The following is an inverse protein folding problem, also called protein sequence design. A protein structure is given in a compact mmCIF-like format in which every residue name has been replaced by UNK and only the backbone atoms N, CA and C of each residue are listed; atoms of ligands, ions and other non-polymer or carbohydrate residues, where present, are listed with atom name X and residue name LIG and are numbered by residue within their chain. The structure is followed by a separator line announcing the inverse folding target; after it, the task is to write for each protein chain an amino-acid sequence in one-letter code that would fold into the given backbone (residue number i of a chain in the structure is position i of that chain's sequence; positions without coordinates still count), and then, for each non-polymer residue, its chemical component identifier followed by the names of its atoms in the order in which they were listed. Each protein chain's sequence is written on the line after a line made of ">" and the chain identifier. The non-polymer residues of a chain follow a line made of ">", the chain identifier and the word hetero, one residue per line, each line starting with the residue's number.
data_IF_914312165834
#
_entry.id   IF_914312165834
#
_cell.length_a   1.000
_cell.length_b   1.000
_cell.length_c   1.000
_cell.angle_alpha   90.00
_cell.angle_beta   90.00
_cell.angle_gamma   90.00
#
_symmetry.space_group_name_H-M   'P 1'
#
loop_
_entity.id
_entity.type
_entity.pdbx_description
1 polymer ?
#
# COMPACT_ATOMS: atom_id res chain seq x y z
N UNK A 1 4.47 9.16 -5.60
CA UNK A 1 3.84 8.31 -6.76
C UNK A 1 3.94 6.63 -5.91
N UNK A 2 3.22 5.78 -7.33
CA UNK A 2 3.68 4.71 -6.70
C UNK A 2 5.04 3.50 -7.11
N UNK A 3 5.52 3.42 -6.46
CA UNK A 3 6.77 2.93 -6.74
C UNK A 3 6.92 1.42 -6.34
N UNK A 4 5.92 0.81 -5.67
CA UNK A 4 6.02 -0.92 -5.72
C UNK A 4 4.57 -1.09 -5.73
N UNK A 5 4.04 -2.09 -6.33
CA UNK A 5 2.69 -2.78 -6.56
C UNK A 5 2.86 -3.90 -7.08
N UNK A 6 1.73 -5.14 -6.64
CA UNK A 6 1.78 -6.33 -6.67
C UNK A 6 0.30 -7.27 -6.68
N UNK A 7 0.28 -8.31 -6.67
CA UNK A 7 -0.55 -9.06 -6.68
C UNK A 7 -0.63 -10.11 -6.07
N UNK A 8 -1.89 -10.91 -5.13
CA UNK A 8 -1.79 -12.17 -4.55
C UNK A 8 -2.57 -13.13 -5.67
N UNK A 9 -2.73 -12.75 -6.62
CA UNK A 9 -3.30 -13.86 -7.63
C UNK A 9 -3.84 -13.42 -9.10
N UNK A 10 -3.24 -12.71 -9.42
CA UNK A 10 -3.28 -12.14 -10.61
C UNK A 10 -3.19 -12.84 -11.79
N UNK A 11 -3.67 -12.72 -12.98
CA UNK A 11 -3.28 -13.39 -14.13
C UNK A 11 -2.41 -12.47 -14.90
N UNK A 12 -2.25 -12.97 -16.06
CA UNK A 12 -0.95 -11.82 -17.13
C UNK A 12 -1.69 -10.99 -17.53
N UNK A 13 -3.14 -11.23 -18.35
CA UNK A 13 -3.69 -9.82 -18.59
C UNK A 13 -3.74 -8.65 -17.69
N UNK A 14 -3.90 -8.80 -16.52
CA UNK A 14 -3.93 -8.14 -15.30
C UNK A 14 -2.80 -7.20 -15.35
N UNK A 15 -1.49 -7.64 -14.86
CA UNK A 15 -0.29 -7.58 -15.56
C UNK A 15 0.09 -6.67 -16.47
N UNK A 16 -0.22 -6.80 -17.58
CA UNK A 16 -0.25 -6.35 -18.92
C UNK A 16 -0.96 -5.02 -18.46
N UNK A 17 -2.06 -4.92 -18.50
CA UNK A 17 -2.97 -3.35 -17.56
C UNK A 17 -2.46 -2.53 -16.68
N UNK A 18 -1.64 -3.53 -15.85
CA UNK A 18 -0.96 -2.23 -14.96
C UNK A 18 0.46 -1.94 -15.47
N UNK A 19 1.20 -2.31 -16.41
CA UNK A 19 2.31 -1.79 -17.05
C UNK A 19 2.24 -0.22 -17.52
N UNK A 20 0.57 0.35 -17.77
CA UNK A 20 0.00 1.21 -18.64
C UNK A 20 -0.06 2.48 -17.29
N UNK A 21 -0.33 1.72 -15.75
CA UNK A 21 -0.34 2.65 -15.14
C UNK A 21 0.83 2.84 -14.12
N UNK A 22 1.56 2.13 -14.49
CA UNK A 22 2.71 2.40 -13.62
C UNK A 22 3.98 3.10 -14.20
N UNK A 23 5.28 3.94 -13.31
CA UNK A 23 6.11 4.48 -13.92
C UNK A 23 7.85 4.13 -14.46
N UNK A 24 8.02 3.97 -14.80
CA UNK A 24 9.58 3.24 -15.29
C UNK A 24 10.24 3.44 -13.81
N UNK A 25 11.07 2.09 -13.45
CA UNK A 25 11.30 2.02 -12.02
C UNK A 25 10.85 1.24 -11.51
N UNK A 26 9.18 1.44 -11.35
CA UNK A 26 8.22 0.80 -10.39
C UNK A 26 8.67 -0.86 -9.82
N UNK A 27 8.83 -1.36 -8.97
CA UNK A 27 8.62 -2.28 -8.65
C UNK A 27 6.78 -3.63 -8.64
N UNK A 28 7.33 -4.49 -9.23
CA UNK A 28 6.25 -5.40 -10.19
C UNK A 28 6.12 -6.38 -8.95
N UNK A 29 5.22 -7.39 -8.51
CA UNK A 29 5.43 -8.50 -7.87
C UNK A 29 4.29 -9.34 -7.86
N UNK A 30 4.80 -10.42 -7.92
CA UNK A 30 3.29 -11.71 -7.88
C UNK A 30 3.58 -12.44 -6.86
N UNK A 31 2.78 -12.61 -6.39
CA UNK A 31 2.66 -14.08 -5.05
C UNK A 31 3.54 -13.68 -4.16
N UNK A 32 3.83 -12.22 -3.22
CA UNK A 32 5.03 -11.91 -2.96
C UNK A 32 5.34 -12.68 -1.59
N UNK A 33 6.21 -13.48 -1.37
CA UNK A 33 6.18 -13.98 0.32
C UNK A 33 6.47 -12.86 1.18
N UNK A 34 6.31 -13.50 2.17
CA UNK A 34 6.33 -12.14 3.52
C UNK A 34 7.47 -11.95 3.44
N UNK A 35 8.81 -12.45 3.35
CA UNK A 35 10.31 -12.05 3.16
C UNK A 35 10.57 -11.25 2.32
N UNK A 36 10.14 -11.04 1.15
CA UNK A 36 10.20 -10.63 0.22
C UNK A 36 9.96 -9.19 0.48
N UNK A 37 8.47 -9.35 0.75
CA UNK A 37 7.78 -7.71 0.95
C UNK A 37 8.61 -7.23 2.24
N UNK A 38 9.17 -7.69 3.17
CA UNK A 38 9.40 -7.51 4.10
C UNK A 38 10.96 -6.75 3.50
N UNK A 39 11.91 -7.09 2.72
CA UNK A 39 13.05 -6.99 1.87
C UNK A 39 12.57 -5.54 1.09
N UNK A 40 11.50 -5.68 0.34
CA UNK A 40 11.16 -4.92 -0.22
C UNK A 40 11.18 -2.90 0.15
N UNK A 41 10.47 -3.23 1.48
CA UNK A 41 9.89 -2.30 2.28
C UNK A 41 11.20 -1.68 3.20
N UNK A 42 11.96 -2.29 3.64
CA UNK A 42 12.94 -2.28 4.33
C UNK A 42 14.42 -1.20 3.09
N UNK A 43 14.39 -2.21 2.14
CA UNK A 43 15.12 -1.19 0.79
C UNK A 43 14.59 0.04 0.16
N UNK A 44 13.39 -0.04 0.08
CA UNK A 44 12.75 0.98 -0.81
C UNK A 44 12.16 2.54 0.25
N UNK A 45 11.91 2.04 1.53
CA UNK A 45 11.31 3.03 3.09
C UNK A 45 10.48 3.79 2.25
N UNK A 46 9.39 3.25 1.55
CA UNK A 46 7.92 4.23 1.24
C UNK A 46 7.28 4.56 2.37
N UNK A 47 6.80 6.23 2.09
CA UNK A 47 5.91 6.99 2.73
C UNK A 47 4.73 6.25 3.62
N UNK A 48 4.18 5.04 2.54
CA UNK A 48 2.59 4.46 3.04
C UNK A 48 2.83 3.42 2.41
N UNK A 49 2.36 2.30 3.18
CA UNK A 49 2.45 0.73 2.39
C UNK A 49 0.58 0.63 2.70
N UNK A 50 -0.04 0.23 1.42
CA UNK A 50 -1.46 -0.31 1.50
C UNK A 50 -1.38 -1.57 0.96
N UNK A 51 -2.02 -2.52 1.96
CA UNK A 51 -2.28 -4.11 2.16
C UNK A 51 -3.14 -4.86 2.11
N UNK A 52 -2.91 -5.85 3.03
CA UNK A 52 -3.95 -6.58 3.81
C UNK A 52 -3.71 -6.46 5.31
N UNK A 53 -4.53 -7.34 6.34
CA UNK A 53 -4.15 -7.54 7.79
C UNK A 53 -3.64 -7.99 8.14
N UNK A 54 -2.91 -9.09 7.01
CA UNK A 54 -1.47 -9.83 7.59
C UNK A 54 -0.55 -9.18 8.21
N UNK A 55 -0.55 -8.11 6.58
CA UNK A 55 0.67 -7.42 6.29
C UNK A 55 1.07 -5.65 7.52
N UNK A 56 0.05 -5.61 8.38
CA UNK A 56 -0.41 -4.20 8.57
C UNK A 56 0.86 -3.94 9.95
N UNK A 57 0.55 -5.19 10.70
CA UNK A 57 1.36 -4.63 12.35
C UNK A 57 2.67 -5.13 12.11
N UNK A 58 3.51 -6.23 11.21
CA UNK A 58 4.85 -5.82 10.67
C UNK A 58 5.33 -5.11 10.20
N UNK A 59 4.42 -4.28 9.05
CA UNK A 59 4.79 -2.59 8.31
C UNK A 59 5.03 -1.68 9.47
N UNK A 60 3.75 -1.69 10.73
CA UNK A 60 3.83 -0.24 11.37
C UNK A 60 4.87 -0.55 12.67
N UNK A 61 5.10 -1.47 12.34
CA UNK A 61 6.98 -2.06 13.48
C UNK A 61 7.26 -1.67 12.69
N UNK A 62 7.68 -1.19 11.92
CA UNK A 62 8.84 -0.50 11.11
C UNK A 62 9.03 1.01 10.97
N UNK A 63 8.26 1.71 11.32
CA UNK A 63 7.80 2.77 11.67
C UNK A 63 7.30 3.22 10.33
N UNK A 64 6.68 2.47 9.75
CA UNK A 64 5.80 2.91 8.36
C UNK A 64 4.18 3.18 8.53
N UNK A 65 3.82 4.40 8.04
CA UNK A 65 2.73 4.31 7.74
C UNK A 65 2.09 3.24 7.18
N UNK A 66 0.57 2.98 7.31
CA UNK A 66 -0.14 1.57 6.79
C UNK A 66 -1.47 1.67 6.80
N UNK A 67 -2.17 1.29 5.46
CA UNK A 67 -3.49 1.15 5.28
C UNK A 67 -4.29 0.23 5.02
N UNK A 68 -4.84 -0.73 4.68
CA UNK A 68 -5.67 -1.79 4.83
C UNK A 68 -6.47 -1.41 3.40
N UNK A 69 -5.84 -1.65 2.78
CA UNK A 69 -6.42 -1.63 1.08
C UNK A 69 -7.67 -2.72 0.56
N UNK A 70 -8.08 -3.50 1.64
CA UNK A 70 -9.15 -4.66 1.38
C UNK A 70 -10.63 -4.43 1.95
N UNK A 71 -10.23 -3.86 3.79
CA UNK A 71 -11.09 -3.58 4.32
C UNK A 71 -11.47 -1.67 5.11
N UNK A 72 -10.67 -1.24 4.11
CA UNK A 72 -10.67 0.28 4.81
C UNK A 72 -10.35 0.86 5.51
N UNK A 73 -9.97 -0.47 6.41
CA UNK A 73 -9.41 -0.03 7.76
C UNK A 73 -10.66 0.32 8.33
N UNK A 74 -12.04 -0.28 7.98
CA UNK A 74 -13.27 0.24 8.83
C UNK A 74 -13.86 1.74 8.57
N UNK A 75 -12.78 2.12 7.65
CA UNK A 75 -13.31 3.75 7.11
C UNK A 75 -14.52 3.17 5.65
N UNK A 76 -14.02 3.77 4.65
CA UNK A 76 -14.32 4.14 3.46
C UNK A 76 -16.11 4.38 3.31
N UNK A 77 -17.29 4.53 2.06
CA UNK A 77 -16.54 4.05 0.64
C UNK A 77 -15.54 4.16 0.19
N UNK A 78 -14.73 4.08 -0.91
CA UNK A 78 -13.41 4.51 -1.43
C UNK A 78 -13.91 4.88 -2.72
N UNK A 79 -15.07 4.45 -3.49
CA UNK A 79 -15.44 5.17 -4.79
C UNK A 79 -16.37 6.34 -4.73
N UNK A 80 -16.20 6.61 -6.09
CA UNK A 80 -17.11 7.63 -6.35
C UNK A 80 -16.51 8.97 -5.80
N UNK A 81 -17.11 10.27 -6.20
CA UNK A 81 -16.75 11.52 -5.84
C UNK A 81 -16.59 11.23 -4.42
N UNK A 82 -17.81 11.28 -4.14
CA UNK A 82 -17.99 11.21 -2.27
C UNK A 82 -16.83 10.48 -1.17
N UNK A 83 -15.97 9.59 -2.24
CA UNK A 83 -15.77 8.20 -2.06
C UNK A 83 -13.81 8.72 -2.06
N UNK A 84 -14.19 9.48 -2.30
CA UNK A 84 -12.39 10.18 -2.49
C UNK A 84 -12.06 11.22 -1.79
N UNK A 85 -13.22 11.72 -1.56
CA UNK A 85 -12.71 12.92 -0.24
C UNK A 85 -12.62 12.01 1.11
N UNK A 86 -13.23 10.83 1.29
CA UNK A 86 -12.92 9.73 2.51
C UNK A 86 -11.70 8.92 2.25
N UNK A 87 -11.38 8.52 1.12
CA UNK A 87 -10.10 8.08 0.53
C UNK A 87 -8.88 9.22 1.25
N UNK A 88 -8.75 10.56 0.67
CA UNK A 88 -7.59 11.44 0.62
C UNK A 88 -7.53 12.08 2.13
N UNK A 89 -8.94 11.82 3.15
CA UNK A 89 -8.86 12.02 4.60
C UNK A 89 -8.37 10.82 5.35
N UNK A 90 -8.19 9.19 4.57
CA UNK A 90 -7.53 7.86 5.51
C UNK A 90 -6.12 7.99 5.25
N UNK A 91 -5.71 8.68 4.20
CA UNK A 91 -4.11 8.62 3.81
C UNK A 91 -3.56 9.98 4.33
N UNK A 92 -3.85 10.64 4.99
CA UNK A 92 -3.68 12.13 5.43
C UNK A 92 -3.10 11.84 6.41
N UNK A 93 -4.59 10.96 7.41
CA UNK A 93 -4.63 10.60 9.23
C UNK A 93 -3.18 9.45 8.72
N UNK A 94 -3.33 8.59 8.39
CA UNK A 94 -1.84 7.69 7.89
C UNK A 94 -0.93 8.21 8.19
N UNK A 95 -0.50 9.14 7.28
CA UNK A 95 1.12 9.43 6.75
C UNK A 95 1.19 10.55 7.55
N UNK A 96 0.38 11.49 8.05
CA UNK A 96 0.61 12.56 9.13
C UNK A 96 0.51 12.69 10.21
N UNK A 97 0.34 11.18 10.92
CA UNK A 97 0.00 10.95 12.30
C UNK A 97 1.34 10.77 13.32
N UNK A 98 0.95 11.87 14.33
CA UNK A 98 2.43 12.30 15.39
C UNK A 98 3.14 10.64 15.61
N UNK A 99 2.24 9.58 15.65
CA UNK A 99 2.37 8.76 16.35
C UNK A 99 4.09 8.38 15.47
N UNK A 100 4.30 8.67 14.22
CA UNK A 100 5.62 8.10 13.69
C UNK A 100 7.13 9.24 14.26
N UNK A 101 6.62 10.34 14.47
CA UNK A 101 7.03 11.03 15.30
C UNK A 101 8.53 10.55 16.43
N UNK A 102 7.48 9.34 17.48
CA UNK A 102 7.63 9.23 18.65
C UNK A 102 8.63 7.54 17.83
N UNK A 103 8.89 7.39 16.62
CA UNK A 103 10.30 6.07 16.43
C UNK A 103 11.36 6.38 16.38
#
# INVERSE_FOLDING_TARGET
>A
VIVGTGYEFAHNDDYQRTRHYVKNGTLVYDDVTGYELEKFIEGIRPDLVGSGIKEKYPVQKMGIPFRQMHSWDYSGPYHGYDGFAIFARDMDLAINNPVWDLY
#
